data_IF_847242112131
#
_entry.id   IF_847242112131
#
_cell.length_a   1.000
_cell.length_b   1.000
_cell.length_c   1.000
_cell.angle_alpha   90.00
_cell.angle_beta   90.00
_cell.angle_gamma   90.00
#
_symmetry.space_group_name_H-M   'P 1'
#
loop_
_entity.id
_entity.type
_entity.pdbx_description
1 polymer ?
#
# COMPACT_ATOMS: atom_id res chain seq x y z
N UNK A 1 19.53 -37.34 -18.41
CA UNK A 1 19.13 -36.15 -18.48
C UNK A 1 18.00 -35.63 -17.92
N UNK A 2 16.94 -36.60 -17.33
CA UNK A 2 15.54 -36.46 -16.69
C UNK A 2 15.91 -36.59 -15.07
N UNK A 3 16.82 -37.65 -14.87
CA UNK A 3 17.11 -37.79 -13.47
C UNK A 3 17.71 -37.13 -12.66
N UNK A 4 18.65 -36.02 -13.23
CA UNK A 4 19.37 -35.21 -12.43
C UNK A 4 18.58 -33.81 -12.72
N UNK A 5 17.44 -33.51 -13.60
CA UNK A 5 16.51 -32.69 -13.53
C UNK A 5 15.88 -33.03 -12.52
N UNK A 6 15.31 -34.12 -11.62
CA UNK A 6 14.40 -34.79 -10.71
C UNK A 6 15.22 -34.25 -9.47
N UNK A 7 16.18 -34.59 -9.47
CA UNK A 7 17.05 -34.08 -8.02
C UNK A 7 17.24 -32.77 -7.58
N UNK A 8 17.33 -31.66 -8.61
CA UNK A 8 17.06 -30.04 -8.74
C UNK A 8 15.71 -29.79 -8.47
N UNK A 9 14.98 -30.45 -9.10
CA UNK A 9 12.88 -29.80 -8.89
C UNK A 9 12.71 -30.14 -7.16
N UNK A 10 13.64 -31.13 -6.22
CA UNK A 10 13.32 -31.30 -5.18
C UNK A 10 13.39 -29.91 -4.57
N UNK A 11 14.29 -29.01 -4.99
CA UNK A 11 14.40 -28.16 -4.41
C UNK A 11 13.89 -26.75 -4.43
N UNK A 12 13.43 -26.84 -6.39
CA UNK A 12 13.04 -25.76 -7.12
C UNK A 12 11.68 -25.92 -7.92
N UNK A 13 10.48 -26.26 -6.85
CA UNK A 13 9.06 -26.66 -7.34
C UNK A 13 8.99 -25.76 -8.10
N UNK A 14 8.48 -26.07 -9.18
CA UNK A 14 7.45 -24.70 -9.80
C UNK A 14 6.14 -24.77 -9.44
N UNK A 15 6.40 -23.63 -8.85
CA UNK A 15 3.97 -23.32 -8.66
C UNK A 15 3.34 -22.96 -9.55
N UNK A 16 2.14 -24.43 -9.77
CA UNK A 16 1.45 -24.64 -10.38
C UNK A 16 0.11 -23.60 -9.94
N UNK A 17 -0.05 -22.48 -9.91
CA UNK A 17 -0.75 -22.11 -9.27
C UNK A 17 -0.67 -20.27 -9.63
N UNK A 18 -1.37 -19.33 -9.47
CA UNK A 18 -1.35 -17.89 -9.37
C UNK A 18 -0.31 -17.44 -8.52
N UNK A 19 0.26 -16.64 -8.86
CA UNK A 19 1.62 -16.19 -8.25
C UNK A 19 1.08 -15.47 -7.56
N UNK A 20 1.77 -14.43 -5.91
CA UNK A 20 1.31 -13.09 -5.57
C UNK A 20 1.92 -11.99 -6.69
N UNK A 21 2.71 -12.41 -7.20
CA UNK A 21 3.51 -11.10 -8.37
C UNK A 21 3.11 -11.36 -9.66
N UNK A 22 1.84 -12.02 -9.77
CA UNK A 22 0.85 -12.30 -11.05
C UNK A 22 0.73 -10.11 -11.55
N UNK A 23 0.33 -9.61 -10.83
CA UNK A 23 0.21 -8.31 -11.27
C UNK A 23 0.97 -7.42 -12.39
N UNK A 24 2.60 -7.98 -11.78
CA UNK A 24 3.41 -7.20 -12.72
C UNK A 24 3.31 -7.57 -14.18
N UNK A 25 2.77 -9.03 -14.60
CA UNK A 25 2.63 -9.44 -15.79
C UNK A 25 1.70 -9.42 -16.35
N UNK A 26 0.56 -8.96 -15.25
CA UNK A 26 -0.90 -7.99 -16.03
C UNK A 26 -0.73 -6.69 -16.59
N UNK A 27 0.08 -5.97 -15.98
CA UNK A 27 0.18 -4.45 -16.06
C UNK A 27 1.15 -4.35 -17.24
N UNK A 28 2.25 -4.86 -17.81
CA UNK A 28 3.36 -5.79 -18.43
C UNK A 28 2.32 -5.72 -20.16
N UNK A 29 1.52 -6.70 -19.59
CA UNK A 29 1.35 -7.62 -20.80
C UNK A 29 -0.25 -7.26 -21.39
N UNK A 30 -1.13 -6.74 -20.55
CA UNK A 30 -2.50 -6.00 -20.64
C UNK A 30 -3.34 -7.34 -20.23
N UNK A 31 -2.75 -8.94 -19.67
CA UNK A 31 -4.02 -9.84 -19.84
C UNK A 31 -4.50 -9.77 -18.47
N UNK A 32 -5.59 -10.25 -18.49
CA UNK A 32 -6.42 -10.66 -17.27
C UNK A 32 -5.95 -12.02 -16.57
N UNK A 33 -5.09 -12.62 -15.62
CA UNK A 33 -4.77 -13.54 -15.43
C UNK A 33 -5.57 -14.68 -14.63
N UNK A 34 -6.46 -13.50 -13.41
CA UNK A 34 -7.57 -14.56 -13.09
C UNK A 34 -8.81 -14.97 -13.69
N UNK A 35 -9.14 -14.03 -14.51
CA UNK A 35 -10.00 -14.03 -15.30
C UNK A 35 -10.12 -15.35 -16.76
N UNK A 36 -8.57 -15.08 -17.14
CA UNK A 36 -8.26 -16.44 -18.23
C UNK A 36 -7.86 -17.79 -17.47
N UNK A 37 -7.96 -17.77 -15.95
CA UNK A 37 -7.31 -19.41 -15.40
C UNK A 37 -9.03 -19.72 -15.21
N UNK A 38 -9.91 -18.59 -14.65
CA UNK A 38 -10.99 -19.47 -14.73
C UNK A 38 -11.85 -19.72 -15.65
N UNK A 39 -11.60 -19.02 -17.40
CA UNK A 39 -12.16 -19.30 -19.00
C UNK A 39 -12.01 -20.65 -19.02
N UNK A 40 -10.13 -21.24 -18.51
CA UNK A 40 -9.47 -21.74 -19.57
C UNK A 40 -10.33 -23.23 -18.21
N UNK A 41 -10.74 -23.31 -17.01
CA UNK A 41 -11.19 -24.10 -15.74
C UNK A 41 -12.45 -24.58 -16.37
N UNK A 42 -13.07 -23.73 -17.09
CA UNK A 42 -14.60 -23.80 -17.54
C UNK A 42 -14.56 -24.57 -18.78
N UNK A 43 -13.06 -24.61 -19.18
CA UNK A 43 -13.22 -25.42 -20.60
C UNK A 43 -13.36 -24.60 -21.70
N UNK A 44 -13.03 -23.07 -21.52
CA UNK A 44 -12.63 -22.20 -22.59
C UNK A 44 -11.19 -22.44 -23.60
N UNK A 45 -11.12 -21.77 -24.70
CA UNK A 45 -9.32 -21.65 -24.85
C UNK A 45 -9.18 -20.30 -25.04
N UNK A 46 -7.92 -20.01 -24.65
CA UNK A 46 -7.27 -18.36 -24.49
C UNK A 46 -7.83 -17.64 -25.66
N UNK A 47 -8.08 -16.51 -25.54
CA UNK A 47 -8.53 -15.26 -26.20
C UNK A 47 -7.71 -15.33 -27.38
N UNK A 48 -6.14 -15.49 -27.41
CA UNK A 48 -5.00 -14.61 -27.97
C UNK A 48 -4.18 -16.33 -27.63
N UNK A 49 -3.14 -16.05 -28.80
CA UNK A 49 -2.09 -16.92 -28.71
C UNK A 49 -0.89 -16.30 -28.11
N UNK A 50 0.22 -16.86 -27.92
CA UNK A 50 1.48 -16.72 -27.45
C UNK A 50 2.07 -15.19 -28.50
N UNK A 51 2.17 -15.49 -29.93
CA UNK A 51 2.67 -14.29 -30.53
C UNK A 51 1.91 -13.05 -30.59
N UNK A 52 0.51 -12.79 -29.82
CA UNK A 52 -0.33 -11.44 -29.50
C UNK A 52 0.33 -11.03 -28.21
N UNK A 53 0.63 -11.74 -27.03
CA UNK A 53 1.12 -11.55 -25.65
C UNK A 53 2.79 -10.49 -26.02
N UNK A 54 2.42 -8.90 -25.26
CA UNK A 54 3.88 -8.54 -25.79
C UNK A 54 4.05 -7.75 -24.28
N UNK A 55 4.91 -7.50 -23.71
CA UNK A 55 5.67 -6.90 -22.63
C UNK A 55 5.85 -5.23 -23.02
N UNK A 56 4.89 -4.53 -22.42
CA UNK A 56 5.10 -3.06 -22.74
C UNK A 56 5.29 -2.34 -21.13
N UNK A 57 6.73 -1.48 -21.10
CA UNK A 57 7.06 -0.98 -20.71
C UNK A 57 7.64 -1.59 -19.07
N UNK A 58 7.23 -1.03 -17.91
CA UNK A 58 7.67 -1.79 -16.95
C UNK A 58 7.20 -1.57 -15.39
N UNK A 59 6.82 -2.63 -14.99
CA UNK A 59 6.17 -2.93 -13.42
C UNK A 59 6.73 -3.26 -12.44
N UNK A 60 6.76 -2.45 -11.44
CA UNK A 60 6.74 -2.71 -10.18
C UNK A 60 5.91 -3.34 -8.67
N UNK A 61 6.21 -4.53 -8.28
CA UNK A 61 5.15 -4.50 -7.17
C UNK A 61 5.79 -4.71 -5.63
N UNK A 62 5.46 -3.77 -5.13
CA UNK A 62 6.09 -3.84 -3.45
C UNK A 62 4.95 -4.42 -2.60
N UNK A 63 5.02 -5.51 -1.83
CA UNK A 63 4.44 -6.25 -1.14
C UNK A 63 4.48 -5.60 0.53
N UNK A 64 2.92 -5.08 1.11
CA UNK A 64 2.94 -4.84 2.06
C UNK A 64 2.94 -5.49 3.42
N UNK A 65 3.47 -5.34 3.90
CA UNK A 65 3.59 -6.48 5.42
C UNK A 65 3.31 -5.43 6.80
N UNK A 66 2.39 -6.03 7.45
CA UNK A 66 2.38 -5.86 8.75
C UNK A 66 3.80 -6.02 9.66
N UNK A 67 4.68 -5.68 9.42
CA UNK A 67 5.84 -5.76 10.41
C UNK A 67 6.98 -4.84 10.25
N UNK A 68 7.41 -4.37 11.31
CA UNK A 68 8.66 -3.40 11.61
C UNK A 68 10.06 -4.18 11.28
N UNK A 69 10.26 -3.32 10.18
CA UNK A 69 11.85 -3.33 8.91
C UNK A 69 12.79 -3.04 10.79
N UNK A 70 12.51 -1.91 11.36
CA UNK A 70 13.77 -1.53 12.02
C UNK A 70 13.47 -2.80 13.40
N UNK A 71 13.17 -3.67 14.16
CA UNK A 71 12.80 -4.43 14.49
C UNK A 71 13.40 -5.73 13.92
N UNK A 72 13.95 -5.87 13.02
CA UNK A 72 14.36 -7.57 11.67
C UNK A 72 12.97 -7.91 11.29
N UNK A 73 12.12 -7.34 10.97
CA UNK A 73 11.00 -7.50 10.40
C UNK A 73 9.89 -8.59 11.01
N UNK A 74 9.70 -7.62 12.22
CA UNK A 74 9.29 -8.48 13.81
C UNK A 74 7.76 -8.59 13.06
N UNK A 75 7.07 -9.53 13.22
CA UNK A 75 5.15 -8.79 12.80
C UNK A 75 4.47 -8.02 14.41
N UNK A 76 3.78 -6.89 13.39
CA UNK A 76 3.38 -6.28 13.98
C UNK A 76 2.03 -6.02 13.86
N UNK A 77 0.87 -7.05 14.61
CA UNK A 77 -0.30 -7.04 15.18
C UNK A 77 -0.99 -5.78 15.48
N UNK A 78 -2.40 -5.73 15.27
CA UNK A 78 -3.04 -4.78 16.01
C UNK A 78 -3.99 -4.13 15.22
N UNK A 79 -5.12 -3.03 15.16
CA UNK A 79 -6.19 -2.37 14.55
C UNK A 79 -5.44 -1.54 13.68
N UNK A 80 -5.66 -1.36 12.10
CA UNK A 80 -5.54 -0.01 11.31
C UNK A 80 -6.69 0.51 11.84
N UNK A 81 -6.03 1.65 12.50
CA UNK A 81 -6.68 2.98 12.95
C UNK A 81 -7.36 3.58 11.64
N UNK A 82 -5.75 4.02 10.69
CA UNK A 82 -6.39 5.17 9.60
C UNK A 82 -5.79 4.27 8.83
N UNK A 83 -6.29 4.24 7.04
CA UNK A 83 -5.99 3.91 6.33
C UNK A 83 -6.37 4.47 4.72
N UNK A 84 -5.18 5.54 4.01
CA UNK A 84 -5.52 6.60 2.96
C UNK A 84 -5.03 5.34 2.03
N UNK A 85 -5.72 4.74 0.98
CA UNK A 85 -5.08 4.40 -0.21
C UNK A 85 -4.02 5.20 -1.51
N UNK A 86 -2.95 4.51 -2.21
CA UNK A 86 -2.71 5.74 -2.78
C UNK A 86 -3.73 5.55 -3.85
N UNK A 87 -3.84 6.69 -4.75
CA UNK A 87 -4.25 6.92 -6.01
C UNK A 87 -4.14 7.17 -7.13
N UNK A 88 -4.54 6.95 -8.84
CA UNK A 88 -4.04 8.07 -9.43
C UNK A 88 -3.55 6.84 -11.01
N UNK A 89 -2.96 7.61 -11.50
CA UNK A 89 -2.78 6.90 -12.80
C UNK A 89 -1.15 6.01 -12.85
N UNK A 90 -1.84 5.09 -13.39
CA UNK A 90 -0.78 3.76 -12.95
C UNK A 90 -0.38 3.47 -12.16
N UNK A 91 -1.48 3.30 -10.82
CA UNK A 91 -1.15 2.86 -9.68
C UNK A 91 -2.15 1.63 -9.44
N UNK A 92 -2.10 0.49 -8.76
CA UNK A 92 -2.61 -0.39 -8.71
C UNK A 92 -2.59 -1.17 -7.37
N UNK A 93 -3.52 -1.01 -6.14
CA UNK A 93 -3.21 -1.68 -5.08
C UNK A 93 -4.55 -2.76 -5.15
N UNK A 94 -3.93 -3.96 -4.25
CA UNK A 94 -4.42 -5.21 -4.19
C UNK A 94 -4.77 -5.14 -2.52
N UNK A 95 -5.89 -4.79 -1.98
CA UNK A 95 -5.72 -5.07 -0.78
C UNK A 95 -7.16 -5.27 -0.04
N UNK A 96 -7.29 -6.29 0.89
CA UNK A 96 -8.01 -6.61 1.68
C UNK A 96 -8.86 -5.60 3.23
N UNK A 97 -7.44 -5.44 3.51
CA UNK A 97 -7.27 -4.53 4.35
C UNK A 97 -8.03 -3.06 4.38
N UNK A 98 -8.74 -2.55 5.65
CA UNK A 98 -9.57 -1.28 6.00
C UNK A 98 -9.55 -0.69 7.24
N UNK A 99 -9.89 0.17 7.13
CA UNK A 99 -9.84 1.14 8.93
C UNK A 99 -10.45 0.42 9.67
N UNK A 100 -10.40 -0.35 11.00
CA UNK A 100 -10.65 -1.07 11.56
C UNK A 100 -10.09 -2.86 11.40
N UNK A 101 -9.85 -3.10 10.35
CA UNK A 101 -9.28 -4.00 10.25
C UNK A 101 -8.33 -4.81 11.27
N UNK A 102 -8.18 -5.91 12.05
CA UNK A 102 -7.57 -6.22 13.08
C UNK A 102 -6.48 -7.38 12.15
N UNK A 103 -4.84 -6.86 11.91
CA UNK A 103 -3.84 -7.86 11.67
C UNK A 103 -3.83 -8.75 12.86
N UNK A 104 -3.94 -10.32 12.28
CA UNK A 104 -3.93 -11.26 13.11
C UNK A 104 -2.39 -11.94 13.20
N UNK A 105 -1.69 -12.57 14.17
CA UNK A 105 -0.54 -13.52 14.31
C UNK A 105 -1.00 -14.53 13.01
N UNK A 106 -2.02 -15.37 13.58
CA UNK A 106 -1.75 -16.78 12.81
C UNK A 106 -2.22 -16.42 11.07
N UNK A 107 -1.91 -15.74 10.62
CA UNK A 107 -2.37 -15.50 9.21
C UNK A 107 -0.65 -14.79 8.92
N UNK A 108 -0.49 -14.79 7.35
CA UNK A 108 0.54 -14.00 6.53
C UNK A 108 0.00 -12.47 6.92
N UNK A 109 0.91 -11.99 7.46
CA UNK A 109 1.13 -10.07 7.62
C UNK A 109 0.51 -9.56 6.67
N UNK A 110 0.86 -10.23 5.23
CA UNK A 110 0.52 -8.69 3.95
C UNK A 110 -0.75 -8.68 4.25
N UNK A 111 -1.07 -7.41 4.14
CA UNK A 111 -1.78 -6.50 4.24
C UNK A 111 -2.42 -5.76 2.86
N UNK A 112 -1.39 -6.00 1.64
CA UNK A 112 -1.35 -5.19 0.54
C UNK A 112 -0.65 -5.30 -0.66
N UNK A 113 -0.96 -5.79 -1.89
CA UNK A 113 0.11 -5.50 -2.94
C UNK A 113 0.03 -4.36 -3.91
N UNK A 114 0.78 -3.74 -3.98
CA UNK A 114 0.72 -2.33 -4.55
C UNK A 114 1.97 -2.50 -5.82
N UNK A 115 1.15 -2.42 -6.95
CA UNK A 115 2.05 -2.19 -8.34
C UNK A 115 1.85 -1.26 -8.99
N UNK A 116 2.82 -0.47 -9.78
CA UNK A 116 2.95 0.49 -10.55
C UNK A 116 3.49 0.32 -11.52
N UNK A 117 3.09 1.08 -12.73
CA UNK A 117 3.22 0.95 -14.35
C UNK A 117 3.86 2.14 -14.44
N UNK A 118 5.37 1.42 -15.84
CA UNK A 118 5.73 3.12 -16.62
C UNK A 118 6.38 2.81 -17.82
N UNK A 119 6.19 3.21 -18.84
CA UNK A 119 6.68 3.09 -19.81
C UNK A 119 8.25 3.13 -19.86
N UNK A 120 9.19 3.37 -18.32
CA UNK A 120 10.69 3.18 -18.41
C UNK A 120 10.68 2.71 -17.52
N UNK A 121 11.50 2.04 -16.59
CA UNK A 121 12.13 1.71 -15.24
C UNK A 121 12.06 2.30 -14.60
N UNK A 122 12.65 3.14 -14.80
CA UNK A 122 12.92 5.05 -13.90
C UNK A 122 11.65 5.43 -13.75
N UNK A 123 10.84 4.94 -14.53
CA UNK A 123 8.99 6.46 -14.50
C UNK A 123 8.10 5.21 -13.40
N UNK A 124 8.09 3.67 -13.20
CA UNK A 124 7.77 3.06 -12.77
C UNK A 124 8.05 3.37 -11.19
N UNK A 125 9.86 3.29 -10.80
CA UNK A 125 10.04 3.29 -9.25
C UNK A 125 9.78 4.87 -9.01
N UNK A 126 10.11 6.06 -10.00
CA UNK A 126 9.39 7.42 -9.46
C UNK A 126 7.75 7.22 -8.82
N UNK A 127 6.54 6.56 -9.92
CA UNK A 127 5.37 6.25 -9.59
C UNK A 127 5.17 5.24 -8.30
N UNK A 128 5.98 4.52 -8.04
CA UNK A 128 5.91 3.82 -6.93
C UNK A 128 6.24 4.42 -5.22
N UNK A 129 7.46 5.28 -5.80
CA UNK A 129 7.93 6.27 -4.55
C UNK A 129 6.77 7.47 -3.92
N UNK A 130 5.78 7.68 -4.83
CA UNK A 130 5.23 8.83 -4.57
C UNK A 130 3.65 7.99 -4.46
N UNK A 131 3.74 6.70 -4.91
CA UNK A 131 2.41 6.09 -4.29
C UNK A 131 2.70 5.39 -2.81
N UNK A 132 3.82 4.93 -2.49
CA UNK A 132 4.24 4.52 -0.98
C UNK A 132 4.10 5.71 -0.21
N UNK A 133 4.71 6.84 -0.64
CA UNK A 133 4.67 8.15 0.34
C UNK A 133 2.86 8.57 0.37
N UNK A 134 2.28 8.39 -0.40
CA UNK A 134 0.79 8.67 -0.44
C UNK A 134 -0.19 7.81 0.48
N UNK A 135 0.32 6.56 0.58
CA UNK A 135 -0.12 5.49 1.10
C UNK A 135 0.05 5.50 2.64
N UNK A 136 -1.09 5.81 4.13
CA UNK A 136 -0.85 5.73 5.11
C UNK A 136 -1.46 4.70 5.78
N UNK A 137 -0.87 4.16 6.74
CA UNK A 137 -1.40 3.08 7.45
C UNK A 137 -1.20 3.43 8.35
N UNK A 138 -2.44 3.14 10.26
CA UNK A 138 -2.09 3.79 10.96
C UNK A 138 -1.99 2.85 11.90
N UNK A 139 -1.52 2.67 12.95
CA UNK A 139 -1.99 1.67 13.97
C UNK A 139 -1.35 0.44 13.86
N UNK A 140 -0.39 0.52 12.91
CA UNK A 140 0.36 -1.34 13.00
C UNK A 140 1.85 0.00 11.96
N UNK A 141 3.19 -0.90 12.35
CA UNK A 141 4.04 -0.77 11.65
C UNK A 141 4.01 -1.58 10.14
N UNK A 142 4.73 -1.52 9.17
CA UNK A 142 4.87 -1.48 7.99
C UNK A 142 6.00 -1.53 7.36
N UNK A 143 6.55 -2.57 5.90
CA UNK A 143 7.43 -2.32 5.17
C UNK A 143 7.56 -1.23 4.52
N UNK A 144 6.44 -0.27 4.16
CA UNK A 144 6.41 0.73 3.39
C UNK A 144 7.98 2.13 3.88
N UNK A 145 8.60 2.19 5.02
CA UNK A 145 9.57 2.82 5.24
C UNK A 145 11.26 2.07 4.46
N UNK A 146 11.05 0.61 4.66
CA UNK A 146 11.95 -0.74 3.92
C UNK A 146 12.10 0.12 2.43
N UNK A 147 10.81 -0.34 1.47
CA UNK A 147 10.58 -0.24 0.29
C UNK A 147 11.12 1.08 -0.01
N UNK A 148 10.88 2.53 0.52
CA UNK A 148 11.20 3.78 0.35
C UNK A 148 12.80 3.77 0.10
N UNK A 149 13.50 2.81 1.15
CA UNK A 149 15.08 2.80 1.09
C UNK A 149 15.38 1.94 0.16
N UNK A 150 14.84 0.99 0.08
CA UNK A 150 15.25 0.33 -1.72
C UNK A 150 15.34 1.07 -2.56
N UNK A 151 14.20 1.71 -3.30
CA UNK A 151 13.90 2.39 -4.07
C UNK A 151 14.80 3.74 -4.04
N UNK A 152 15.69 4.09 -3.17
CA UNK A 152 16.61 5.01 -3.15
C UNK A 152 17.80 4.54 -3.92
N UNK A 153 18.01 3.23 -2.85
CA UNK A 153 19.89 2.58 -3.36
C UNK A 153 19.95 2.80 -4.98
N UNK A 154 21.46 3.45 -4.76
CA UNK A 154 21.89 3.29 -6.21
C UNK A 154 21.98 2.04 -6.92
N UNK A 155 22.19 0.96 -6.35
CA UNK A 155 22.59 -0.43 -6.91
C UNK A 155 20.85 -0.80 -7.49
N UNK A 156 19.71 -0.51 -6.71
CA UNK A 156 19.01 -1.21 -7.26
C UNK A 156 18.73 -0.03 -8.18
N UNK A 157 18.21 0.85 -8.37
CA UNK A 157 18.28 2.02 -9.36
C UNK A 157 18.91 1.83 -10.90
N UNK A 158 20.09 1.14 -10.64
CA UNK A 158 20.98 0.80 -11.78
C UNK A 158 20.64 -0.58 -12.46
N UNK A 159 19.99 -1.24 -11.43
CA UNK A 159 19.77 -2.54 -11.78
C UNK A 159 20.68 -3.84 -11.75
N UNK A 160 21.58 -3.37 -10.67
CA UNK A 160 22.71 -4.14 -10.46
C UNK A 160 22.43 -5.21 -9.37
N UNK A 161 21.39 -5.96 -9.01
CA UNK A 161 21.35 -6.34 -7.99
C UNK A 161 20.61 -7.74 -8.25
N UNK A 162 20.87 -8.90 -7.20
CA UNK A 162 20.29 -9.92 -7.13
C UNK A 162 19.44 -10.45 -5.98
N UNK A 163 18.90 -11.77 -5.76
CA UNK A 163 18.33 -12.07 -4.81
C UNK A 163 19.47 -12.41 -3.23
N UNK A 164 20.48 -11.97 -3.35
CA UNK A 164 21.37 -11.35 -1.99
C UNK A 164 21.50 -10.59 -1.93
N UNK A 165 20.78 -9.08 -2.59
CA UNK A 165 21.16 -7.65 -2.56
C UNK A 165 20.60 -7.57 -1.22
N UNK A 166 19.85 -7.99 -0.25
CA UNK A 166 19.36 -7.24 0.95
C UNK A 166 19.77 -7.59 1.97
N UNK A 167 20.98 -8.97 1.64
CA UNK A 167 21.67 -9.48 2.66
C UNK A 167 23.76 -9.17 2.24
N UNK A 168 23.97 -8.57 1.38
CA UNK A 168 25.00 -7.91 1.12
C UNK A 168 25.31 -6.67 0.35
N UNK A 169 24.46 -6.08 0.08
CA UNK A 169 24.54 -4.76 -0.50
C UNK A 169 23.34 -3.83 0.06
N UNK A 170 22.69 -3.77 0.92
CA UNK A 170 21.45 -2.68 1.73
C UNK A 170 22.01 -2.96 2.82
N UNK A 171 22.40 -1.72 3.61
CA UNK A 171 22.57 -1.06 4.81
C UNK A 171 21.57 -1.51 5.75
N UNK A 172 21.56 -2.31 6.30
CA UNK A 172 20.23 -2.76 7.78
C UNK A 172 20.26 -1.67 8.51
N UNK A 173 21.70 -1.07 9.10
CA UNK A 173 21.77 0.37 9.88
C UNK A 173 20.98 1.74 9.26
N UNK A 174 21.28 1.48 8.09
CA UNK A 174 19.89 2.47 7.50
C UNK A 174 18.27 2.67 7.67
N UNK A 175 18.03 1.33 7.99
CA UNK A 175 16.77 1.43 8.48
C UNK A 175 16.39 1.96 9.72
N UNK A 176 17.49 2.25 10.57
CA UNK A 176 17.28 2.56 12.13
C UNK A 176 17.66 4.18 11.81
N UNK A 177 18.01 4.71 11.17
CA UNK A 177 18.47 6.23 10.78
C UNK A 177 17.30 6.69 10.52
N UNK A 178 16.22 7.09 11.38
CA UNK A 178 14.80 8.33 11.19
C UNK A 178 15.80 9.38 10.30
N UNK A 179 15.34 8.60 9.25
CA UNK A 179 14.66 10.24 8.48
C UNK A 179 14.85 11.80 9.84
N UNK A 180 15.77 12.83 10.03
CA UNK A 180 15.52 13.58 10.67
C UNK A 180 14.12 14.97 10.18
N UNK A 181 13.39 13.78 10.74
CA UNK A 181 12.02 14.99 10.56
C UNK A 181 12.21 15.67 12.02
N UNK A 182 13.05 17.06 11.72
CA UNK A 182 12.45 17.82 13.05
C UNK A 182 11.35 17.66 13.86
N UNK A 183 11.47 17.18 15.23
CA UNK A 183 10.69 16.84 16.14
C UNK A 183 9.06 17.88 16.26
N UNK A 184 9.88 19.31 16.59
CA UNK A 184 8.97 20.49 16.08
C UNK A 184 8.23 20.66 15.25
N UNK A 185 8.15 20.13 14.08
CA UNK A 185 7.72 20.01 13.07
C UNK A 185 6.30 19.03 13.25
N UNK A 186 6.64 17.79 13.75
CA UNK A 186 6.05 16.95 14.19
C UNK A 186 4.86 17.50 15.50
N UNK A 187 5.14 18.00 16.18
CA UNK A 187 4.42 19.12 16.97
C UNK A 187 3.10 19.93 16.48
N UNK A 188 3.85 20.50 15.72
CA UNK A 188 3.23 22.03 15.43
C UNK A 188 2.04 20.97 14.61
N UNK A 189 2.12 19.92 13.45
CA UNK A 189 1.43 19.46 12.94
C UNK A 189 -0.07 18.69 13.66
N UNK A 190 0.56 18.00 14.81
CA UNK A 190 -0.14 17.48 15.80
C UNK A 190 -1.41 18.71 16.51
N UNK A 191 -0.51 19.52 16.88
CA UNK A 191 -0.78 20.36 17.97
C UNK A 191 -2.44 21.01 16.41
N UNK A 192 -2.23 21.55 15.43
CA UNK A 192 -2.79 22.14 14.31
C UNK A 192 -3.66 20.92 14.32
N UNK A 193 -3.74 20.11 14.07
CA UNK A 193 -4.31 18.65 14.45
C UNK A 193 -5.66 18.38 15.16
N UNK A 194 -5.42 18.60 16.31
CA UNK A 194 -6.32 18.53 17.56
C UNK A 194 -7.26 19.75 17.76
N UNK A 195 -6.37 21.44 17.41
CA UNK A 195 -7.27 22.32 17.05
C UNK A 195 -8.32 21.90 16.23
N UNK A 196 -8.02 21.21 14.98
CA UNK A 196 -9.47 21.13 13.77
C UNK A 196 -10.15 19.94 14.69
N UNK A 197 -9.49 19.14 15.09
CA UNK A 197 -10.88 18.45 15.95
C UNK A 197 -11.59 18.56 16.77
N UNK A 198 -11.04 19.63 17.76
CA UNK A 198 -11.89 20.37 18.53
C UNK A 198 -12.38 21.36 17.78
N UNK A 199 -12.65 22.39 17.12
CA UNK A 199 -12.81 23.07 16.14
C UNK A 199 -14.00 22.43 15.40
N UNK A 200 -14.02 21.16 15.08
CA UNK A 200 -14.87 20.17 14.23
C UNK A 200 -16.18 19.56 15.28
N UNK A 201 -15.22 19.56 16.62
CA UNK A 201 -16.07 19.27 17.93
C UNK A 201 -17.73 19.99 18.40
N UNK A 202 -17.17 21.23 18.35
CA UNK A 202 -17.70 22.30 18.98
C UNK A 202 -18.84 22.90 17.63
N UNK A 203 -18.42 22.70 16.83
CA UNK A 203 -19.23 23.04 15.59
C UNK A 203 -20.34 21.96 15.23
N UNK A 204 -20.01 20.46 15.26
CA UNK A 204 -21.16 19.63 15.65
C UNK A 204 -21.40 19.92 17.13
N UNK A 205 -21.11 19.88 18.24
CA UNK A 205 -21.77 20.34 19.28
C UNK A 205 -23.19 21.39 19.81
N UNK A 206 -22.75 22.42 18.50
CA UNK A 206 -23.73 23.71 18.02
C UNK A 206 -24.51 23.52 17.29
N UNK A 207 -25.07 22.23 16.49
CA UNK A 207 -25.51 21.98 15.39
C UNK A 207 -26.66 20.65 16.58
N UNK A 208 -26.43 20.43 17.43
CA UNK A 208 -27.45 19.12 18.25
C UNK A 208 -28.69 20.08 18.87
N UNK A 209 -29.71 20.30 18.18
CA UNK A 209 -31.01 20.59 18.77
C UNK A 209 -31.05 19.98 20.21
N UNK A 210 -31.16 20.83 21.29
CA UNK A 210 -31.50 20.68 22.71
C UNK A 210 -33.05 19.63 22.93
N UNK A 211 -32.87 18.77 23.24
CA UNK A 211 -33.95 17.38 23.49
C UNK A 211 -35.15 18.43 24.29
N UNK A 212 -36.01 19.00 23.79
CA UNK A 212 -37.34 19.66 23.98
C UNK A 212 -37.56 20.94 23.89
N UNK A 213 -36.60 21.31 22.68
CA UNK A 213 -36.78 22.70 21.74
C UNK A 213 -37.10 22.54 20.28
N UNK A 214 -38.51 23.40 20.08
CA UNK A 214 -39.03 23.11 18.92
C UNK A 214 -38.24 23.79 17.96
N UNK A 215 -37.77 23.51 16.92
CA UNK A 215 -37.13 23.32 15.64
C UNK A 215 -37.57 24.97 15.40
N UNK A 216 -38.99 25.08 15.26
CA UNK A 216 -38.64 26.56 15.06
C UNK A 216 -38.76 27.57 15.96
N UNK A 217 -38.67 27.63 17.31
CA UNK A 217 -38.12 28.40 18.35
C UNK A 217 -36.34 28.63 18.47
N UNK A 218 -35.79 27.36 17.63
CA UNK A 218 -34.74 27.07 17.21
C UNK A 218 -34.09 27.94 16.43
N UNK A 219 -35.08 27.98 15.31
CA UNK A 219 -34.66 28.93 14.48
C UNK A 219 -35.25 30.90 14.36
N UNK A 220 -36.00 30.48 15.46
CA UNK A 220 -36.37 32.11 15.73
C UNK A 220 -34.96 32.41 16.67
N UNK A 221 -34.35 31.94 17.27
CA UNK A 221 -32.88 32.24 17.82
C UNK A 221 -31.78 32.38 17.20
N UNK A 222 -31.77 31.93 16.50
CA UNK A 222 -30.86 31.83 15.30
C UNK A 222 -30.92 33.51 14.19
N UNK A 223 -32.25 33.17 13.92
CA UNK A 223 -32.50 34.93 13.04
C UNK A 223 -32.50 36.02 14.38
N UNK A 224 -32.60 36.02 15.43
CA UNK A 224 -32.42 37.03 16.10
C UNK A 224 -31.17 37.54 16.39
N UNK A 225 -30.09 36.41 15.92
CA UNK A 225 -28.51 36.17 16.47
C UNK A 225 -27.95 37.02 14.93
N UNK A 226 -28.67 37.11 14.01
CA UNK A 226 -28.12 36.80 12.74
C UNK A 226 -28.44 38.39 12.39
N UNK A 227 -29.79 39.22 12.85
CA UNK A 227 -30.16 40.72 13.17
C UNK A 227 -29.34 41.52 13.75
N UNK A 228 -28.82 41.35 14.52
CA UNK A 228 -28.02 42.26 15.70
C UNK A 228 -26.64 42.64 15.12
N UNK A 229 -26.09 42.33 13.73
CA UNK A 229 -24.95 42.83 13.56
C UNK A 229 -25.20 43.76 12.64
#
# INVERSE_FOLDING_TARGET
PYRRQRQMCIRDRMNTRLQVEHLVTEETTGVDLVRDMILVAAGNRLPYKQEDVACRGHALECRIYAEDPENNFMPSPGVIKVREAPEGRNVRLDSAAYAGFEVSLHYDPMIAKLCTWGRTRESAISNMIRALREYKILGIKTTIPFHLRVLHNETFLKGNYDTTFIDTKFDKEDLKRRQNSDPTVAVIAAALKHYEEEKEAAARATTVPLVGESLWKHYGKLQMLANNF
#
